data_IF_849892496105
#
_entry.id   IF_849892496105
#
_cell.length_a   1.000
_cell.length_b   1.000
_cell.length_c   1.000
_cell.angle_alpha   90.00
_cell.angle_beta   90.00
_cell.angle_gamma   90.00
#
_symmetry.space_group_name_H-M   'P 1'
#
loop_
_entity.id
_entity.type
_entity.pdbx_description
1 polymer ?
#
# COMPACT_ATOMS: atom_id res chain seq x y z
N UNK A 1 0.54 -7.86 -22.08
CA UNK A 1 1.50 -8.01 -21.16
C UNK A 1 2.14 -8.99 -21.37
N UNK A 2 3.57 -8.79 -20.50
CA UNK A 2 4.33 -9.52 -20.47
C UNK A 2 4.42 -10.04 -18.68
N UNK A 3 4.37 -11.20 -18.17
CA UNK A 3 4.04 -11.22 -16.97
C UNK A 3 5.20 -10.79 -15.99
N UNK A 4 5.04 -10.03 -15.16
CA UNK A 4 6.07 -9.15 -14.32
C UNK A 4 6.91 -9.88 -13.54
N UNK A 5 8.40 -9.96 -13.71
CA UNK A 5 9.18 -10.91 -13.41
C UNK A 5 8.92 -10.84 -12.20
N UNK A 6 9.27 -11.86 -11.25
CA UNK A 6 9.22 -12.48 -9.90
C UNK A 6 9.77 -11.63 -9.15
N UNK A 7 9.62 -10.86 -7.71
CA UNK A 7 10.31 -10.67 -6.60
C UNK A 7 11.59 -11.14 -6.91
N UNK A 8 12.66 -10.38 -6.76
CA UNK A 8 13.87 -10.90 -6.08
C UNK A 8 14.32 -10.23 -4.79
N UNK A 9 14.44 -11.33 -3.88
CA UNK A 9 14.61 -11.69 -2.71
C UNK A 9 15.77 -11.31 -2.13
N UNK A 10 16.14 -10.24 -1.51
CA UNK A 10 17.38 -10.06 -1.07
C UNK A 10 18.30 -10.88 -0.29
N UNK A 11 19.59 -11.24 -0.27
CA UNK A 11 20.60 -12.27 0.08
C UNK A 11 20.40 -12.43 1.89
N UNK A 12 19.93 -11.49 2.59
CA UNK A 12 20.10 -11.57 3.84
C UNK A 12 18.19 -12.52 4.55
N UNK A 13 17.67 -12.38 3.19
CA UNK A 13 16.51 -12.98 3.56
C UNK A 13 16.69 -14.74 3.61
N UNK A 14 17.65 -14.91 3.38
CA UNK A 14 18.27 -16.96 3.36
C UNK A 14 19.16 -16.94 4.83
N UNK A 15 19.45 -15.51 5.54
CA UNK A 15 19.94 -15.53 6.66
C UNK A 15 19.40 -16.21 7.72
N UNK A 16 18.91 -17.08 8.22
CA UNK A 16 18.40 -18.18 9.41
C UNK A 16 18.60 -16.61 10.51
N UNK A 17 19.22 -16.03 11.27
CA UNK A 17 19.32 -15.24 12.22
C UNK A 17 18.07 -14.15 11.78
N UNK A 18 17.96 -13.77 10.77
CA UNK A 18 17.17 -12.48 10.11
C UNK A 18 15.82 -12.50 10.34
N UNK A 19 15.13 -14.04 11.17
CA UNK A 19 14.11 -14.76 10.83
C UNK A 19 14.24 -14.72 12.98
N UNK A 20 14.31 -13.98 13.51
CA UNK A 20 14.78 -14.26 15.10
C UNK A 20 15.33 -12.99 15.38
N UNK A 21 13.80 -11.87 16.46
CA UNK A 21 14.37 -10.88 16.76
C UNK A 21 15.94 -10.79 17.82
N UNK A 22 16.62 -10.04 17.22
CA UNK A 22 17.81 -9.10 17.44
C UNK A 22 17.95 -9.20 19.12
N UNK A 23 18.99 -9.70 19.72
CA UNK A 23 18.87 -9.12 21.40
C UNK A 23 19.88 -7.73 21.61
N UNK A 24 20.49 -7.75 20.71
CA UNK A 24 21.78 -6.24 20.64
C UNK A 24 20.55 -5.18 19.89
N UNK A 25 20.75 -4.21 20.53
CA UNK A 25 20.08 -3.15 20.02
C UNK A 25 20.00 -2.52 19.05
N UNK A 26 21.35 -2.14 18.43
CA UNK A 26 22.16 -1.94 17.59
C UNK A 26 21.69 -2.51 16.05
N UNK A 27 21.67 -3.99 16.09
CA UNK A 27 21.50 -5.27 16.00
C UNK A 27 19.93 -5.08 14.58
N UNK A 28 19.14 -4.75 15.69
CA UNK A 28 17.48 -5.36 16.25
C UNK A 28 17.27 -3.78 15.05
N UNK A 29 17.96 -2.78 15.46
CA UNK A 29 17.40 -1.15 14.70
C UNK A 29 17.81 -1.31 13.21
N UNK A 30 18.77 -2.41 12.99
CA UNK A 30 19.41 -2.66 11.31
C UNK A 30 18.41 -3.44 10.77
N UNK A 31 17.94 -4.70 11.85
CA UNK A 31 17.03 -5.59 11.37
C UNK A 31 15.71 -5.24 10.76
N UNK A 32 15.26 -4.23 11.63
CA UNK A 32 13.93 -3.58 11.51
C UNK A 32 13.90 -2.48 10.77
N UNK A 33 15.21 -1.87 9.96
CA UNK A 33 14.95 -1.31 8.72
C UNK A 33 15.05 -2.07 7.55
N UNK A 34 15.96 -2.92 7.45
CA UNK A 34 15.76 -4.35 6.42
C UNK A 34 14.65 -4.40 6.09
N UNK A 35 13.60 -4.54 7.05
CA UNK A 35 12.21 -5.46 7.16
C UNK A 35 11.03 -4.36 6.36
N UNK A 36 11.36 -3.28 7.21
CA UNK A 36 10.50 -1.69 6.58
C UNK A 36 10.76 -1.93 4.94
N UNK A 37 11.96 -2.13 4.40
CA UNK A 37 12.53 -1.67 3.05
C UNK A 37 11.71 -3.18 2.30
N UNK A 38 11.82 -4.14 2.62
CA UNK A 38 11.75 -5.45 2.43
C UNK A 38 10.23 -5.59 2.40
N UNK A 39 9.38 -5.14 3.52
CA UNK A 39 7.71 -5.33 3.30
C UNK A 39 7.13 -4.05 2.24
N UNK A 40 8.04 -3.31 2.31
CA UNK A 40 7.31 -1.97 0.94
C UNK A 40 7.57 -2.46 0.28
N UNK A 41 9.24 -3.23 -0.51
CA UNK A 41 9.17 -3.13 -1.83
C UNK A 41 8.49 -4.27 -2.44
N UNK A 42 8.70 -5.56 -1.39
CA UNK A 42 7.54 -6.82 -1.97
C UNK A 42 6.01 -6.11 -2.16
N UNK A 43 5.96 -5.31 -1.00
CA UNK A 43 4.16 -5.08 -1.00
C UNK A 43 3.54 -4.39 -2.27
N UNK A 44 4.64 -3.49 -3.32
CA UNK A 44 4.93 -2.20 -4.51
C UNK A 44 4.62 -3.23 -5.42
N UNK A 45 5.68 -4.66 -5.09
CA UNK A 45 6.40 -4.86 -6.30
C UNK A 45 4.44 -6.18 -6.63
N UNK A 46 4.03 -6.57 -5.68
CA UNK A 46 2.47 -7.07 -6.07
C UNK A 46 1.54 -6.58 -5.98
N UNK A 47 1.55 -5.24 -5.85
CA UNK A 47 -0.16 -4.31 -5.54
C UNK A 47 -0.54 -4.45 -4.20
N UNK A 48 0.23 -5.09 -3.55
CA UNK A 48 -0.67 -5.44 -1.82
C UNK A 48 -0.62 -4.23 -1.27
N UNK A 49 -1.69 -4.14 -1.15
CA UNK A 49 -1.37 -2.43 -0.17
C UNK A 49 -2.41 -3.19 1.62
N UNK A 50 -2.86 -4.62 1.50
CA UNK A 50 -3.58 -4.91 2.78
C UNK A 50 -2.50 -6.27 2.84
N UNK A 51 -2.11 -6.44 4.44
CA UNK A 51 -1.15 -7.27 4.71
C UNK A 51 -2.17 -7.90 5.67
N UNK A 52 -2.47 -9.72 5.51
CA UNK A 52 -3.13 -9.83 6.69
C UNK A 52 -1.56 -10.81 8.23
N UNK A 53 -1.29 -10.18 9.09
CA UNK A 53 -0.37 -10.58 9.92
C UNK A 53 0.08 -11.93 9.84
N UNK A 54 -0.85 -12.81 10.15
CA UNK A 54 -1.20 -14.24 10.09
C UNK A 54 -0.49 -15.09 8.12
N UNK A 55 -0.90 -14.44 7.68
CA UNK A 55 -0.71 -15.36 6.66
C UNK A 55 0.40 -14.19 5.15
N UNK A 56 1.10 -13.70 5.89
CA UNK A 56 1.85 -12.67 5.06
C UNK A 56 2.87 -13.33 4.64
N UNK A 57 3.03 -13.94 3.27
CA UNK A 57 4.44 -14.73 2.64
C UNK A 57 5.36 -14.35 2.93
N UNK A 58 5.89 -12.94 3.30
CA UNK A 58 7.27 -12.90 3.95
C UNK A 58 7.89 -13.03 4.88
N UNK A 59 6.63 -13.59 5.95
CA UNK A 59 6.90 -13.42 7.46
C UNK A 59 6.85 -15.04 7.36
N UNK A 60 7.51 -16.01 6.27
CA UNK A 60 7.92 -17.38 6.49
C UNK A 60 8.78 -17.64 5.60
N UNK A 61 9.64 -17.81 5.72
CA UNK A 61 11.01 -18.28 4.70
C UNK A 61 10.89 -20.14 4.44
N UNK A 62 10.08 -20.74 3.88
CA UNK A 62 10.17 -22.49 3.79
C UNK A 62 11.54 -22.84 3.13
N UNK A 63 12.44 -22.28 2.63
CA UNK A 63 13.08 -22.96 1.79
C UNK A 63 14.87 -22.86 2.83
N UNK A 64 14.81 -22.07 4.58
CA UNK A 64 15.51 -22.03 5.17
C UNK A 64 14.53 -22.64 7.06
N UNK A 65 13.82 -23.04 6.39
CA UNK A 65 12.90 -23.40 7.48
C UNK A 65 12.72 -22.73 8.71
N UNK A 66 12.43 -20.91 8.25
CA UNK A 66 11.85 -20.23 9.33
C UNK A 66 10.91 -19.38 9.31
N UNK A 67 10.21 -19.43 10.20
CA UNK A 67 8.87 -18.54 10.26
C UNK A 67 9.40 -17.19 11.14
N UNK A 68 8.54 -15.95 11.20
CA UNK A 68 8.93 -15.06 12.45
C UNK A 68 7.85 -15.28 13.20
N UNK A 69 8.25 -15.03 14.54
CA UNK A 69 7.22 -14.93 15.60
C UNK A 69 6.33 -13.71 15.38
N UNK A 70 4.93 -13.91 16.52
CA UNK A 70 3.91 -13.21 16.28
C UNK A 70 4.30 -11.46 16.78
N UNK A 71 5.21 -11.45 17.89
CA UNK A 71 5.79 -10.70 18.41
C UNK A 71 6.94 -9.88 17.30
N UNK A 72 7.67 -10.73 16.72
CA UNK A 72 8.40 -10.05 15.88
C UNK A 72 7.66 -9.08 14.60
N UNK A 73 6.58 -9.78 13.99
CA UNK A 73 5.79 -9.55 13.00
C UNK A 73 5.32 -8.64 13.33
N UNK A 74 4.17 -7.97 14.50
CA UNK A 74 4.03 -6.80 14.94
C UNK A 74 4.92 -5.77 15.28
N UNK A 75 6.28 -6.40 15.61
CA UNK A 75 7.04 -5.37 15.72
C UNK A 75 7.76 -4.37 14.62
N UNK A 76 7.70 -5.08 13.50
CA UNK A 76 7.86 -4.58 11.94
C UNK A 76 6.73 -4.05 11.38
N UNK A 77 5.90 -4.26 11.63
CA UNK A 77 4.59 -3.51 11.45
C UNK A 77 3.84 -2.26 12.29
N UNK A 78 4.28 -2.37 13.34
CA UNK A 78 4.57 -1.08 14.27
C UNK A 78 5.81 -0.13 13.71
N UNK A 79 6.54 -0.46 13.31
CA UNK A 79 7.66 0.51 13.02
C UNK A 79 7.36 0.98 11.51
N UNK A 80 6.85 0.34 10.67
CA UNK A 80 6.28 1.19 9.40
C UNK A 80 5.15 2.29 10.16
N UNK A 81 4.15 1.81 11.25
CA UNK A 81 2.92 2.39 11.63
C UNK A 81 3.79 3.82 11.80
N UNK A 82 4.56 3.54 12.79
CA UNK A 82 5.33 4.94 13.77
C UNK A 82 5.89 5.90 12.41
N UNK A 83 6.17 5.28 11.32
CA UNK A 83 6.56 6.30 10.74
C UNK A 83 5.99 7.20 9.18
N UNK A 84 4.42 6.51 9.86
CA UNK A 84 3.28 6.49 8.55
C UNK A 84 3.52 6.17 7.10
N UNK A 85 4.14 4.87 7.12
CA UNK A 85 4.05 4.50 6.17
C UNK A 85 3.00 2.74 6.22
N UNK A 86 2.42 2.68 7.80
CA UNK A 86 1.48 1.49 7.54
C UNK A 86 0.34 2.12 8.42
N UNK A 87 -1.00 1.26 8.36
CA UNK A 87 -1.73 2.14 9.38
C UNK A 87 -2.66 0.24 10.15
N UNK A 88 -2.92 0.23 11.61
CA UNK A 88 -3.66 -1.20 11.57
C UNK A 88 -5.24 -0.84 11.10
N UNK A 89 -6.04 -1.48 10.45
CA UNK A 89 -7.25 -1.90 10.19
C UNK A 89 -8.30 -1.96 11.14
N UNK A 90 -7.77 -2.22 12.04
CA UNK A 90 -8.28 -2.70 13.01
C UNK A 90 -7.71 -2.55 14.73
N UNK A 91 -8.23 -3.14 15.89
CA UNK A 91 -8.02 -3.15 17.22
C UNK A 91 -7.12 -4.38 17.55
N UNK A 92 -6.86 -5.44 16.62
CA UNK A 92 -6.86 -6.87 16.81
C UNK A 92 -5.52 -6.96 16.05
N UNK A 93 -4.88 -6.14 15.29
CA UNK A 93 -3.82 -5.93 14.88
C UNK A 93 -3.45 -7.27 13.34
N UNK A 94 -4.83 -7.74 13.21
CA UNK A 94 -4.42 -8.87 12.09
C UNK A 94 -4.51 -8.24 10.76
N UNK A 95 -5.13 -7.02 10.28
CA UNK A 95 -4.86 -6.58 9.06
C UNK A 95 -4.18 -5.41 9.26
N UNK A 96 -2.74 -5.09 8.24
CA UNK A 96 -2.36 -3.92 8.12
C UNK A 96 -2.42 -3.39 6.70
N UNK A 97 -2.93 -1.54 6.46
CA UNK A 97 -2.76 -1.35 5.09
C UNK A 97 -1.24 -0.78 5.22
N UNK A 98 -0.47 -0.88 4.21
CA UNK A 98 0.61 -0.50 3.80
C UNK A 98 0.49 0.60 2.56
N UNK A 99 1.39 1.74 3.21
CA UNK A 99 1.56 2.92 2.50
C UNK A 99 2.98 2.96 1.41
N UNK A 100 3.22 2.14 0.94
CA UNK A 100 4.45 1.90 0.30
C UNK A 100 4.47 3.16 -1.18
N UNK A 101 3.55 3.87 -1.24
CA UNK A 101 3.64 5.27 -1.86
C UNK A 101 2.56 6.14 -0.85
N UNK A 102 3.10 7.33 -0.30
CA UNK A 102 2.28 7.97 0.49
C UNK A 102 0.44 8.40 -0.64
N UNK A 103 -0.01 8.73 0.52
CA UNK A 103 -1.62 9.18 -0.18
C UNK A 103 -1.68 10.68 -0.64
N UNK A 104 -0.66 11.62 -0.53
CA UNK A 104 -0.13 12.78 -0.79
C UNK A 104 0.06 12.84 -2.52
N UNK A 105 1.02 11.87 -2.24
CA UNK A 105 1.94 11.14 -3.86
C UNK A 105 0.55 10.68 -5.08
N UNK A 106 0.02 9.65 -4.32
CA UNK A 106 -1.43 9.34 -5.23
C UNK A 106 -1.99 10.56 -5.46
N UNK A 107 -2.43 11.35 -4.29
CA UNK A 107 -3.60 12.61 -4.96
C UNK A 107 -2.64 13.63 -5.52
N UNK A 108 -1.62 14.13 -5.66
CA UNK A 108 -1.08 14.45 -6.41
C UNK A 108 -1.29 13.72 -8.07
N UNK A 109 -0.96 12.31 -8.09
CA UNK A 109 -0.90 11.64 -9.19
C UNK A 109 -2.26 11.26 -10.11
N UNK A 110 -3.25 11.46 -9.07
CA UNK A 110 -4.82 11.73 -9.48
C UNK A 110 -4.85 12.98 -10.33
N UNK A 111 -4.46 13.75 -9.74
CA UNK A 111 -4.63 15.03 -10.85
C UNK A 111 -4.07 15.28 -11.94
N UNK A 112 -2.90 14.62 -12.39
CA UNK A 112 -2.32 14.39 -13.28
C UNK A 112 -2.68 13.56 -14.09
N UNK A 113 -3.18 12.75 -13.73
CA UNK A 113 -4.08 11.73 -14.56
C UNK A 113 -5.16 12.31 -15.10
N UNK A 114 -5.92 13.08 -14.04
CA UNK A 114 -7.59 13.84 -14.52
C UNK A 114 -7.33 14.97 -15.81
N UNK A 115 -6.01 15.52 -15.85
CA UNK A 115 -5.72 16.43 -16.58
C UNK A 115 -5.25 15.77 -18.11
N UNK A 116 -4.52 14.56 -18.21
CA UNK A 116 -3.86 13.88 -19.16
C UNK A 116 -5.22 13.82 -20.00
N UNK A 117 -6.62 13.20 -19.23
CA UNK A 117 -7.51 12.51 -19.57
C UNK A 117 -8.73 13.79 -20.48
N UNK A 118 -8.02 14.72 -20.11
CA UNK A 118 -9.15 15.62 -20.31
C UNK A 118 -10.75 15.91 -19.36
N UNK A 119 -10.29 15.21 -18.24
CA UNK A 119 -11.52 14.89 -17.12
C UNK A 119 -11.97 16.36 -16.35
N UNK A 120 -11.33 17.39 -16.22
CA UNK A 120 -11.36 18.59 -15.57
C UNK A 120 -12.96 19.07 -15.59
N UNK A 121 -14.04 19.25 -14.50
CA UNK A 121 -14.44 19.70 -14.37
C UNK A 121 -15.98 18.54 -14.53
N UNK A 122 -15.63 17.40 -15.29
CA UNK A 122 -16.52 16.14 -15.51
C UNK A 122 -16.32 15.52 -14.35
N UNK A 123 -17.10 14.63 -14.22
CA UNK A 123 -17.87 13.41 -13.01
C UNK A 123 -17.74 12.13 -13.56
N UNK A 124 -16.54 11.08 -12.46
CA UNK A 124 -15.98 10.08 -12.77
C UNK A 124 -16.42 9.35 -11.32
N UNK A 125 -16.92 8.13 -11.54
CA UNK A 125 -16.81 7.67 -10.32
C UNK A 125 -15.35 6.43 -9.58
N UNK A 126 -15.43 6.42 -8.27
CA UNK A 126 -14.04 5.41 -7.82
C UNK A 126 -13.73 4.44 -8.75
N UNK A 127 -14.81 3.58 -9.30
CA UNK A 127 -14.72 2.64 -9.93
C UNK A 127 -13.74 2.49 -11.53
N UNK A 128 -14.33 3.63 -12.13
CA UNK A 128 -14.08 4.32 -13.29
C UNK A 128 -12.85 4.76 -13.19
N UNK A 129 -12.63 5.02 -12.42
CA UNK A 129 -10.89 5.59 -12.12
C UNK A 129 -9.95 4.42 -11.86
N UNK A 130 -10.19 3.49 -11.34
CA UNK A 130 -9.48 2.23 -11.37
C UNK A 130 -9.64 1.25 -12.47
N UNK A 131 -11.20 1.12 -12.89
CA UNK A 131 -11.42 -0.25 -13.82
C UNK A 131 -12.25 0.48 -15.15
N UNK A 132 -11.98 1.45 -15.42
CA UNK A 132 -11.93 1.98 -17.06
C UNK A 132 -10.91 2.12 -17.66
N UNK A 133 -11.33 2.62 -19.07
CA UNK A 133 -9.98 2.26 -20.26
C UNK A 133 -8.89 3.74 -20.12
N UNK A 134 -9.32 4.49 -19.01
CA UNK A 134 -8.62 5.69 -19.00
C UNK A 134 -7.62 5.48 -17.83
N UNK A 135 -7.61 4.43 -16.90
CA UNK A 135 -6.96 3.87 -15.98
C UNK A 135 -5.83 2.94 -16.66
N UNK A 136 -6.25 2.09 -17.45
CA UNK A 136 -5.57 0.88 -18.10
C UNK A 136 -4.24 1.45 -18.05
N UNK A 137 -2.91 0.64 -17.91
CA UNK A 137 -1.66 0.79 -17.86
C UNK A 137 -0.99 2.29 -17.27
N UNK A 138 -1.89 2.57 -16.28
CA UNK A 138 -1.62 3.74 -15.54
C UNK A 138 -1.40 3.16 -14.12
N UNK A 139 -0.58 4.35 -13.13
CA UNK A 139 -0.44 3.57 -11.53
C UNK A 139 -2.17 3.66 -11.18
N UNK A 140 -3.43 3.89 -11.70
CA UNK A 140 -4.55 3.80 -10.79
C UNK A 140 -5.40 2.38 -11.37
N UNK A 141 -4.74 1.90 -12.33
CA UNK A 141 -5.30 0.51 -12.71
C UNK A 141 -5.20 -0.56 -11.57
N UNK A 142 -6.54 -1.14 -11.08
CA UNK A 142 -6.87 -1.99 -9.61
C UNK A 142 -6.40 -1.28 -8.93
N UNK A 143 -6.16 0.00 -8.77
CA UNK A 143 -5.74 0.45 -7.39
C UNK A 143 -6.92 0.15 -6.46
N UNK A 144 -6.16 0.36 -5.20
CA UNK A 144 -6.77 -0.21 -4.00
C UNK A 144 -7.78 0.55 -3.58
N UNK A 145 -9.24 0.58 -3.33
CA UNK A 145 -10.06 1.60 -3.19
C UNK A 145 -9.73 2.13 -1.85
N UNK A 146 -9.48 1.42 -0.45
CA UNK A 146 -9.13 2.78 -0.03
C UNK A 146 -8.02 3.50 0.13
N UNK A 147 -6.87 3.20 -0.85
CA UNK A 147 -6.09 4.18 -0.90
C UNK A 147 -6.71 5.22 -2.06
N UNK A 148 -7.38 4.85 -3.11
CA UNK A 148 -7.86 5.97 -3.76
C UNK A 148 -8.93 6.94 -3.11
N UNK A 149 -10.07 6.12 -2.25
CA UNK A 149 -10.57 6.79 -1.66
C UNK A 149 -10.19 8.11 -0.51
N UNK A 150 -9.18 7.83 -0.03
CA UNK A 150 -8.10 8.91 1.17
C UNK A 150 -7.68 9.79 -0.02
N UNK A 151 -6.97 9.07 -1.11
CA UNK A 151 -6.56 10.47 -1.60
C UNK A 151 -7.44 11.21 -2.29
N UNK A 152 -8.80 11.00 -2.52
CA UNK A 152 -9.37 12.01 -3.24
C UNK A 152 -10.09 12.82 -1.97
N UNK A 153 -10.50 12.18 -0.80
CA UNK A 153 -10.46 12.98 0.63
C UNK A 153 -9.54 14.27 0.88
N UNK A 154 -7.84 13.53 0.30
CA UNK A 154 -7.22 14.56 0.43
C UNK A 154 -7.20 15.91 -0.60
N UNK A 155 -7.56 15.46 -1.70
CA UNK A 155 -7.97 16.52 -2.69
C UNK A 155 -9.74 17.21 -2.42
N UNK A 156 -10.20 16.50 -1.93
CA UNK A 156 -11.55 17.62 -1.55
C UNK A 156 -10.75 18.08 -0.62
N UNK A 157 -10.45 17.92 0.74
CA UNK A 157 -9.77 18.90 2.12
C UNK A 157 -9.53 19.99 1.26
N UNK A 158 -8.42 19.58 -0.37
CA UNK A 158 -7.61 20.99 -0.86
C UNK A 158 -8.59 21.65 -1.44
N UNK A 159 -9.38 21.39 -1.71
CA UNK A 159 -10.79 22.45 -2.67
C UNK A 159 -10.49 21.65 -4.29
N UNK A 160 -9.77 20.78 -4.30
CA UNK A 160 -9.87 20.27 -6.08
C UNK A 160 -10.60 19.36 -6.21
N UNK A 161 -11.90 18.30 -5.27
CA UNK A 161 -12.60 17.36 -6.02
C UNK A 161 -13.40 17.87 -4.54
N UNK A 162 -14.75 17.10 -5.38
CA UNK A 162 -15.79 17.20 -4.20
C UNK A 162 -16.12 15.70 -4.39
N UNK A 163 -16.68 14.41 -3.51
CA UNK A 163 -17.17 13.54 -3.85
C UNK A 163 -18.45 13.38 -3.54
N UNK A 164 -19.36 12.63 -4.28
CA UNK A 164 -20.56 12.65 -3.67
C UNK A 164 -21.17 11.14 -3.57
N UNK A 165 -21.83 11.00 -2.64
CA UNK A 165 -22.25 9.38 -2.48
C UNK A 165 -23.48 9.38 -2.68
N UNK A 166 -23.33 8.19 -3.84
CA UNK A 166 -24.11 7.40 -4.45
C UNK A 166 -24.77 6.19 -3.39
N UNK A 167 -25.48 5.65 -3.57
CA UNK A 167 -26.34 4.48 -3.20
C UNK A 167 -25.32 3.15 -3.12
N UNK A 168 -23.99 3.11 -3.32
CA UNK A 168 -23.37 2.59 -2.60
C UNK A 168 -21.88 3.28 -2.70
N UNK A 169 -20.84 2.56 -1.95
CA UNK A 169 -19.10 3.10 -1.94
C UNK A 169 -18.77 3.01 -3.51
N UNK A 170 -19.00 1.83 -4.12
CA UNK A 170 -18.78 1.85 -5.28
C UNK A 170 -19.26 2.64 -6.70
N UNK A 171 -20.84 3.61 -6.39
CA UNK A 171 -21.45 4.26 -7.23
C UNK A 171 -20.93 5.78 -6.30
N UNK A 172 -19.85 6.06 -5.66
CA UNK A 172 -19.16 7.25 -5.38
C UNK A 172 -18.93 7.73 -6.29
N UNK A 173 -19.46 9.01 -6.94
CA UNK A 173 -18.94 10.01 -7.87
C UNK A 173 -18.08 11.16 -7.37
N UNK A 174 -17.28 11.68 -8.30
CA UNK A 174 -15.98 12.25 -7.59
C UNK A 174 -16.07 13.75 -8.85
N UNK A 175 -16.20 14.99 -8.53
CA UNK A 175 -16.01 16.02 -9.29
C UNK A 175 -14.84 16.53 -9.23
N UNK A 176 -14.16 16.86 -10.17
CA UNK A 176 -12.70 17.30 -10.16
C UNK A 176 -12.82 19.19 -10.51
N UNK A 177 -11.87 20.31 -9.99
CA UNK A 177 -11.90 21.43 -10.28
C UNK A 177 -10.76 22.22 -9.90
N UNK A 178 -9.70 21.31 -10.96
CA UNK A 178 -8.48 21.69 -11.11
C UNK A 178 -8.33 22.22 -12.48
#
# INVERSE_FOLDING_TARGET
>A
MAPKPAFELPYFYNYRPYFTLQPVRDTREKQIQLWKELILSFCKHYGMYIVDVDDFPLFANKSIERKLTNEARELFLNALVMEGRAEWLGKDHRKCLLLWRRIEDWADLIISWVQENALENGVVTLDEMRTGDEARGTDLENLEMIILERAVRLLEARGKAQMFKGSSADDTGVKFFI
#
